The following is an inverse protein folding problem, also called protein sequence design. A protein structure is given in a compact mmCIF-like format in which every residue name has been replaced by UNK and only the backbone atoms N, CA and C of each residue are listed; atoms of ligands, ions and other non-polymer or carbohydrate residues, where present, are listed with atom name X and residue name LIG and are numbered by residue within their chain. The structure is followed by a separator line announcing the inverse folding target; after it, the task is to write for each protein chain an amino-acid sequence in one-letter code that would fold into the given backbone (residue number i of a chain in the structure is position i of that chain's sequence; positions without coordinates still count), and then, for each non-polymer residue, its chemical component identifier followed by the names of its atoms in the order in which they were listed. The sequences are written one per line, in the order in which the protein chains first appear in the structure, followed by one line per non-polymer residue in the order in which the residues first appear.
data_IF_402335218891
#
_entry.id   IF_402335218891
#
_cell.length_a   1.000
_cell.length_b   1.000
_cell.length_c   1.000
_cell.angle_alpha   90.00
_cell.angle_beta   90.00
_cell.angle_gamma   90.00
#
_symmetry.space_group_name_H-M   'P 1'
#
loop_
_entity.id
_entity.type
_entity.pdbx_description
1 polymer ?
#
# COMPACT_ATOMS: atom_id res chain seq x y z
N UNK A 1 -7.82 61.12 -10.53
CA UNK A 1 -7.22 60.89 -12.08
C UNK A 1 -6.75 59.54 -12.02
N UNK A 2 -6.89 58.72 -11.88
CA UNK A 2 -6.34 57.07 -13.23
C UNK A 2 -7.46 56.12 -12.51
N UNK A 3 -7.62 54.80 -13.56
CA UNK A 3 -9.10 54.19 -13.56
C UNK A 3 -9.09 53.04 -13.30
N UNK A 4 -9.65 52.73 -12.80
CA UNK A 4 -10.48 50.97 -12.38
C UNK A 4 -10.43 50.44 -14.43
N UNK A 5 -9.68 49.23 -14.56
CA UNK A 5 -10.62 48.84 -15.53
C UNK A 5 -10.50 47.09 -15.02
N UNK A 6 -11.57 46.70 -14.25
CA UNK A 6 -12.23 45.45 -14.24
C UNK A 6 -12.42 44.70 -15.96
N UNK A 7 -11.99 43.73 -16.35
CA UNK A 7 -12.78 43.15 -17.22
C UNK A 7 -13.32 41.30 -16.72
N UNK A 8 -14.78 41.86 -16.61
CA UNK A 8 -15.35 40.43 -16.23
C UNK A 8 -16.06 39.59 -17.55
N UNK A 9 -15.05 38.67 -17.93
CA UNK A 9 -15.70 37.93 -19.08
C UNK A 9 -16.50 37.08 -18.39
N UNK A 10 -17.56 37.52 -18.61
CA UNK A 10 -19.11 36.70 -18.43
C UNK A 10 -18.73 34.94 -19.31
N UNK A 11 -19.29 34.09 -18.59
CA UNK A 11 -19.65 32.64 -18.77
C UNK A 11 -21.26 32.43 -19.00
N UNK A 12 -21.02 32.44 -20.31
CA UNK A 12 -22.55 32.01 -20.78
C UNK A 12 -22.21 30.49 -21.53
N UNK A 13 -22.34 29.70 -21.24
CA UNK A 13 -21.99 28.42 -21.86
C UNK A 13 -23.80 27.91 -21.66
N UNK A 14 -24.87 28.30 -22.99
CA UNK A 14 -26.06 27.63 -23.44
C UNK A 14 -26.01 26.05 -23.06
N UNK A 15 -26.84 25.47 -22.57
CA UNK A 15 -27.35 24.18 -22.50
C UNK A 15 -28.13 23.91 -24.08
N UNK A 16 -27.21 23.87 -24.82
CA UNK A 16 -28.15 22.98 -26.00
C UNK A 16 -28.03 21.70 -25.95
N UNK A 17 -29.15 20.64 -25.35
CA UNK A 17 -29.82 19.51 -25.14
C UNK A 17 -30.12 19.40 -26.94
N UNK A 18 -29.12 18.67 -28.20
CA UNK A 18 -29.14 18.58 -28.50
C UNK A 18 -28.81 16.68 -29.10
N UNK A 19 -29.69 15.47 -27.97
CA UNK A 19 -28.96 14.14 -28.96
C UNK A 19 -29.44 13.90 -30.04
N UNK A 20 -28.28 13.89 -30.81
CA UNK A 20 -28.11 13.40 -32.13
C UNK A 20 -28.25 11.52 -31.75
N UNK A 21 -29.44 10.95 -31.65
CA UNK A 21 -28.97 9.45 -31.76
C UNK A 21 -28.71 9.06 -32.91
N UNK A 22 -26.94 8.23 -32.38
CA UNK A 22 -25.69 7.52 -33.49
C UNK A 22 -27.24 6.68 -33.93
N UNK A 23 -26.95 6.75 -35.42
CA UNK A 23 -27.05 5.42 -35.93
C UNK A 23 -26.83 3.67 -35.68
N UNK A 24 -27.34 2.89 -35.81
CA UNK A 24 -26.80 2.13 -34.63
C UNK A 24 -25.46 1.14 -35.46
N UNK A 25 -24.39 1.34 -35.03
CA UNK A 25 -23.32 0.61 -35.48
C UNK A 25 -23.86 -0.66 -35.95
N UNK A 26 -23.05 -1.13 -37.14
CA UNK A 26 -23.36 -2.23 -37.71
C UNK A 26 -22.82 -3.34 -36.31
N UNK A 27 -23.03 -4.73 -36.56
CA UNK A 27 -22.67 -5.82 -35.56
C UNK A 27 -21.13 -5.90 -36.26
N UNK A 28 -20.26 -5.31 -35.75
CA UNK A 28 -18.80 -5.59 -36.10
C UNK A 28 -18.62 -7.20 -35.09
N UNK A 29 -19.20 -8.09 -35.77
CA UNK A 29 -18.38 -9.70 -34.99
C UNK A 29 -17.34 -9.02 -34.40
N UNK A 30 -17.35 -9.35 -32.97
CA UNK A 30 -16.34 -9.10 -32.53
C UNK A 30 -14.54 -9.97 -33.12
N UNK A 31 -13.81 -9.26 -33.39
CA UNK A 31 -12.42 -10.12 -33.52
C UNK A 31 -12.19 -11.46 -33.83
N UNK A 32 -12.02 -12.09 -34.77
CA UNK A 32 -11.78 -13.37 -34.71
C UNK A 32 -10.28 -13.36 -34.23
N UNK A 33 -10.46 -13.99 -33.11
CA UNK A 33 -8.66 -13.90 -32.55
C UNK A 33 -8.45 -15.04 -33.32
N UNK A 34 -7.55 -15.07 -34.23
CA UNK A 34 -6.69 -15.81 -34.79
C UNK A 34 -6.07 -17.32 -33.98
N UNK A 35 -6.04 -18.67 -34.13
CA UNK A 35 -5.49 -19.30 -32.77
C UNK A 35 -4.47 -19.18 -32.31
N UNK A 36 -3.17 -18.43 -33.19
CA UNK A 36 -2.04 -18.02 -32.70
C UNK A 36 -2.10 -16.76 -31.68
N UNK A 37 -2.70 -15.91 -31.98
CA UNK A 37 -3.09 -14.74 -31.10
C UNK A 37 -3.55 -15.40 -29.53
N UNK A 38 -3.91 -16.79 -29.66
CA UNK A 38 -4.70 -17.27 -27.65
C UNK A 38 -3.47 -18.32 -27.74
N UNK A 39 -3.00 -18.80 -28.25
CA UNK A 39 -1.76 -19.71 -28.13
C UNK A 39 -0.64 -18.95 -27.44
N UNK A 40 -0.16 -17.45 -28.03
CA UNK A 40 0.59 -16.70 -27.20
C UNK A 40 0.03 -16.03 -25.81
N UNK A 41 -0.85 -15.84 -25.84
CA UNK A 41 -1.68 -15.09 -25.10
C UNK A 41 -1.51 -16.16 -24.03
N UNK A 42 -1.64 -17.43 -23.75
CA UNK A 42 -1.39 -18.67 -23.43
C UNK A 42 -0.43 -18.48 -22.59
N UNK A 43 1.00 -18.51 -23.94
CA UNK A 43 1.90 -18.67 -23.03
C UNK A 43 2.44 -18.17 -22.37
N UNK A 44 2.08 -16.53 -22.65
CA UNK A 44 2.74 -15.38 -21.28
C UNK A 44 1.59 -15.46 -20.51
N UNK A 45 0.40 -16.34 -20.28
CA UNK A 45 -0.09 -16.38 -18.84
C UNK A 45 0.59 -17.77 -18.44
N UNK A 46 0.63 -18.49 -18.83
CA UNK A 46 1.93 -19.83 -18.33
C UNK A 46 2.97 -19.33 -17.57
N UNK A 47 3.84 -18.18 -18.33
CA UNK A 47 4.89 -17.75 -17.62
C UNK A 47 4.76 -16.99 -16.22
N UNK A 48 3.71 -15.67 -16.43
CA UNK A 48 3.26 -15.34 -15.66
C UNK A 48 3.14 -15.87 -13.94
N UNK A 49 2.24 -17.00 -14.14
CA UNK A 49 1.76 -18.18 -13.49
C UNK A 49 2.96 -18.75 -12.90
N UNK A 50 3.99 -19.48 -13.80
CA UNK A 50 5.00 -19.52 -13.23
C UNK A 50 6.39 -19.06 -12.30
N UNK A 51 6.33 -17.50 -12.75
CA UNK A 51 6.64 -16.41 -11.89
C UNK A 51 6.41 -16.53 -10.22
N UNK A 52 5.07 -16.22 -10.55
CA UNK A 52 4.11 -16.41 -9.31
C UNK A 52 4.41 -17.26 -8.54
N UNK A 53 4.53 -18.39 -8.71
CA UNK A 53 4.62 -19.83 -7.88
C UNK A 53 5.79 -19.68 -7.62
N UNK A 54 7.05 -19.55 -8.78
CA UNK A 54 8.23 -19.35 -7.89
C UNK A 54 8.36 -18.08 -7.07
N UNK A 55 8.10 -17.02 -7.03
CA UNK A 55 7.26 -16.10 -5.81
C UNK A 55 7.17 -16.83 -4.81
N UNK A 56 5.85 -17.43 -5.05
CA UNK A 56 5.14 -17.31 -3.63
C UNK A 56 6.42 -18.55 -2.50
N UNK A 57 6.68 -19.76 -4.00
CA UNK A 57 7.95 -20.62 -2.77
C UNK A 57 8.82 -20.08 -2.16
N UNK A 58 9.20 -18.68 -2.66
CA UNK A 58 10.25 -17.94 -1.83
C UNK A 58 9.85 -17.27 -0.70
N UNK A 59 8.57 -17.03 -0.47
CA UNK A 59 7.98 -16.23 0.54
C UNK A 59 7.18 -17.01 1.53
N UNK A 60 6.90 -18.36 1.24
CA UNK A 60 6.17 -19.42 2.54
C UNK A 60 6.72 -19.63 3.00
N UNK A 61 8.79 -20.10 3.33
CA UNK A 61 8.90 -20.43 3.99
C UNK A 61 9.52 -19.36 5.62
N UNK A 62 8.83 -17.95 5.09
CA UNK A 62 8.84 -16.88 5.99
C UNK A 62 7.22 -16.25 5.66
N UNK A 63 6.27 -16.39 5.91
CA UNK A 63 4.83 -16.43 5.49
C UNK A 63 4.53 -15.11 6.32
N UNK A 64 5.11 -15.45 7.87
CA UNK A 64 4.62 -13.77 8.40
C UNK A 64 5.45 -13.10 8.20
N UNK A 65 6.43 -13.46 7.19
CA UNK A 65 7.55 -11.89 7.05
C UNK A 65 8.58 -11.70 8.64
N UNK A 66 8.95 -12.72 9.30
CA UNK A 66 9.29 -12.43 10.66
C UNK A 66 10.99 -12.02 9.94
N UNK A 67 11.24 -12.08 9.10
CA UNK A 67 12.94 -11.39 8.50
C UNK A 67 13.16 -10.30 8.24
N UNK A 68 12.01 -9.37 8.41
CA UNK A 68 12.00 -8.59 7.77
C UNK A 68 11.90 -6.96 8.46
N UNK A 69 11.98 -7.61 10.12
CA UNK A 69 12.12 -6.13 11.01
C UNK A 69 13.78 -6.75 11.81
N UNK A 70 14.14 -8.26 11.39
CA UNK A 70 14.99 -9.01 12.15
C UNK A 70 16.26 -7.97 12.35
N UNK A 71 16.68 -6.98 11.61
CA UNK A 71 18.14 -6.56 11.82
C UNK A 71 17.65 -5.46 12.46
N UNK A 72 16.47 -4.81 11.94
CA UNK A 72 16.36 -3.40 12.82
C UNK A 72 15.62 -3.77 14.33
N UNK A 73 14.99 -4.84 14.50
CA UNK A 73 14.73 -5.03 16.21
C UNK A 73 15.95 -5.28 16.92
N UNK A 74 17.50 -6.14 16.34
CA UNK A 74 18.67 -6.03 17.20
C UNK A 74 19.28 -4.62 17.02
N UNK A 75 19.17 -3.48 16.61
CA UNK A 75 19.02 -2.40 16.43
C UNK A 75 18.31 -1.33 17.36
N UNK A 76 17.57 -1.68 17.97
CA UNK A 76 16.48 -1.21 18.59
C UNK A 76 16.72 -1.91 19.92
N UNK A 77 16.93 -3.31 20.21
CA UNK A 77 17.50 -3.56 21.02
C UNK A 77 18.37 -3.13 21.62
N UNK A 78 19.78 -3.06 20.96
CA UNK A 78 21.10 -2.18 21.80
C UNK A 78 21.06 -0.91 21.70
N UNK A 79 19.73 -0.12 21.73
CA UNK A 79 19.79 1.39 22.05
C UNK A 79 19.22 1.14 23.13
N UNK A 80 20.13 2.11 24.10
CA UNK A 80 19.89 2.39 25.58
C UNK A 80 19.35 3.70 25.60
N UNK A 81 18.07 3.79 24.88
CA UNK A 81 17.06 4.39 24.72
C UNK A 81 16.73 5.25 25.95
N UNK A 82 16.55 6.61 26.59
CA UNK A 82 16.26 6.93 27.73
C UNK A 82 15.02 7.51 27.82
N UNK A 83 13.55 7.63 26.48
CA UNK A 83 12.46 7.54 26.35
C UNK A 83 11.84 6.27 26.56
N UNK A 84 10.59 6.04 26.71
CA UNK A 84 10.02 4.98 26.61
C UNK A 84 9.42 4.46 24.97
N UNK A 85 9.63 3.43 24.94
CA UNK A 85 9.36 3.03 23.19
C UNK A 85 7.79 2.61 23.43
N UNK A 86 7.17 3.04 22.21
CA UNK A 86 5.66 2.79 21.52
C UNK A 86 6.00 2.04 20.21
N UNK A 87 5.56 0.95 20.08
CA UNK A 87 5.63 0.01 19.05
C UNK A 87 3.88 0.17 17.86
N UNK A 88 4.29 0.45 17.08
CA UNK A 88 3.39 0.56 16.04
C UNK A 88 2.83 -0.91 15.19
N UNK A 89 2.14 -1.70 15.92
CA UNK A 89 2.25 -3.20 14.81
C UNK A 89 0.69 -2.98 13.86
N UNK A 90 1.24 -3.15 12.40
CA UNK A 90 -0.08 -3.07 11.65
C UNK A 90 0.09 -3.79 10.39
N UNK A 91 -0.59 -3.08 8.76
CA UNK A 91 -0.35 -3.58 7.79
C UNK A 91 0.02 -2.22 6.67
N UNK A 92 -0.53 -2.32 6.06
CA UNK A 92 0.43 -1.48 4.88
C UNK A 92 -0.28 0.07 5.14
N UNK A 93 -1.02 0.62 6.08
CA UNK A 93 -1.56 1.89 6.90
C UNK A 93 -0.57 2.44 7.29
N UNK A 94 -0.22 1.11 8.81
CA UNK A 94 0.86 1.28 9.45
C UNK A 94 2.43 1.77 9.04
N UNK A 95 2.37 0.77 7.99
CA UNK A 95 3.32 0.59 7.02
C UNK A 95 3.89 2.03 6.60
N UNK A 96 3.25 2.66 5.76
CA UNK A 96 3.05 3.56 4.44
C UNK A 96 3.24 4.68 5.94
N UNK A 97 3.01 4.57 6.99
CA UNK A 97 3.23 6.35 7.81
C UNK A 97 4.81 6.31 8.06
N UNK A 98 5.72 5.52 7.67
CA UNK A 98 7.11 5.10 8.07
C UNK A 98 7.86 6.18 6.31
N UNK A 99 7.03 5.80 5.34
CA UNK A 99 7.70 5.84 4.04
C UNK A 99 7.16 7.40 3.62
N UNK A 100 7.98 8.18 3.49
CA UNK A 100 8.53 9.68 3.02
C UNK A 100 7.41 10.44 2.43
N UNK A 101 6.70 9.36 1.78
CA UNK A 101 5.89 9.67 0.69
C UNK A 101 4.37 10.20 1.06
N UNK A 102 3.58 9.39 2.36
CA UNK A 102 3.18 9.55 2.95
C UNK A 102 3.16 10.14 3.94
N UNK A 103 4.29 10.03 5.67
CA UNK A 103 4.58 10.12 6.63
C UNK A 103 6.07 9.76 7.08
N UNK A 104 6.12 11.30 7.84
CA UNK A 104 8.08 11.19 8.36
C UNK A 104 7.54 10.64 9.87
N UNK A 105 6.39 10.04 10.17
CA UNK A 105 6.33 10.28 11.56
C UNK A 105 7.20 9.96 12.18
N UNK A 106 7.38 8.63 11.70
CA UNK A 106 8.26 8.16 13.15
C UNK A 106 9.77 8.06 12.51
N UNK A 107 10.27 8.83 11.92
CA UNK A 107 11.78 9.81 11.69
C UNK A 107 11.95 11.25 12.57
N UNK A 108 10.87 12.05 12.88
CA UNK A 108 10.34 12.65 13.71
C UNK A 108 11.36 12.39 15.14
N UNK A 109 11.84 13.40 15.97
CA UNK A 109 12.16 13.36 16.84
C UNK A 109 10.86 13.75 17.75
N UNK A 110 10.45 12.72 18.87
CA UNK A 110 8.78 12.59 19.54
C UNK A 110 9.51 13.09 20.94
N UNK A 111 8.97 14.20 21.86
CA UNK A 111 9.36 14.06 23.16
C UNK A 111 9.02 13.16 24.20
N UNK A 112 8.05 12.99 24.32
CA UNK A 112 7.60 11.54 25.41
C UNK A 112 8.14 10.09 24.79
N UNK A 113 8.07 9.50 23.63
CA UNK A 113 8.64 8.06 23.37
C UNK A 113 8.84 8.23 22.29
N UNK A 114 9.70 7.12 22.04
CA UNK A 114 10.16 6.47 20.77
C UNK A 114 8.89 5.78 19.58
N UNK A 115 8.52 6.27 18.92
CA UNK A 115 7.49 5.58 17.80
C UNK A 115 8.23 4.27 17.09
N UNK A 116 8.19 3.08 17.18
CA UNK A 116 8.81 2.46 16.29
C UNK A 116 7.93 1.66 15.97
N UNK A 117 7.97 1.45 14.18
CA UNK A 117 6.95 1.21 12.95
C UNK A 117 7.27 -0.33 12.74
N UNK A 118 6.25 -0.92 13.06
CA UNK A 118 5.98 -2.61 12.55
C UNK A 118 4.96 -2.95 11.84
N UNK A 119 4.57 -1.74 10.83
CA UNK A 119 3.82 -2.18 9.96
C UNK A 119 4.05 -2.69 8.88
N UNK A 120 3.66 -4.34 7.88
CA UNK A 120 4.08 -4.68 6.87
C UNK A 120 2.49 -4.77 6.02
N UNK A 121 2.93 -4.53 4.68
CA UNK A 121 1.89 -3.76 3.57
C UNK A 121 1.30 -5.46 3.10
N UNK A 122 0.15 -5.28 2.91
CA UNK A 122 -0.55 -6.92 2.73
C UNK A 122 -0.60 -7.75 3.79
N UNK A 123 -0.42 -7.62 5.49
CA UNK A 123 -0.40 -8.39 6.31
C UNK A 123 -1.80 -8.57 6.91
N UNK A 124 -2.18 -9.79 7.09
CA UNK A 124 -3.72 -9.86 7.93
C UNK A 124 -2.98 -10.33 9.16
N UNK A 125 -4.43 -10.30 10.24
CA UNK A 125 -3.96 -10.58 11.45
C UNK A 125 -3.29 -11.72 12.17
N UNK A 126 -3.26 -13.12 10.99
CA UNK A 126 -2.92 -14.13 12.19
C UNK A 126 -1.29 -13.98 12.02
N UNK A 127 -0.58 -13.33 10.63
CA UNK A 127 0.66 -13.16 10.44
C UNK A 127 1.22 -12.21 11.30
N UNK A 128 0.43 -10.90 11.67
CA UNK A 128 0.80 -10.30 12.71
C UNK A 128 0.88 -10.56 14.16
N UNK A 129 0.03 -11.78 14.44
CA UNK A 129 0.30 -12.69 16.18
C UNK A 129 1.66 -13.17 15.47
N UNK A 130 2.51 -13.84 14.69
CA UNK A 130 2.72 -14.79 14.68
C UNK A 130 4.34 -13.84 14.96
N UNK A 131 4.11 -12.85 14.42
CA UNK A 131 5.58 -11.66 14.45
C UNK A 131 5.38 -11.08 16.10
N UNK A 132 4.54 -10.99 16.45
CA UNK A 132 4.23 -9.86 18.00
C UNK A 132 5.35 -10.45 18.60
N UNK A 133 5.80 -11.66 18.88
CA UNK A 133 6.83 -12.12 20.20
C UNK A 133 8.34 -11.13 19.67
N UNK A 134 8.83 -11.17 18.24
CA UNK A 134 10.27 -10.42 17.49
C UNK A 134 10.08 -9.19 17.94
N UNK A 135 8.71 -8.94 16.86
CA UNK A 135 8.68 -7.26 16.49
C UNK A 135 8.23 -6.94 17.42
N UNK A 136 7.22 -6.93 18.79
CA UNK A 136 6.83 -5.89 19.82
C UNK A 136 7.33 -6.74 20.97
N UNK A 137 7.45 -7.78 21.29
CA UNK A 137 7.47 -8.18 22.83
C UNK A 137 8.80 -7.95 23.31
N UNK A 138 9.36 -8.64 22.31
CA UNK A 138 11.33 -8.73 22.37
C UNK A 138 11.85 -7.03 22.31
N UNK A 139 11.23 -5.85 21.53
CA UNK A 139 11.75 -4.61 21.93
C UNK A 139 11.25 -3.76 23.61
N UNK A 140 10.65 -4.67 24.51
CA UNK A 140 9.98 -3.78 25.66
C UNK A 140 9.50 -2.90 25.83
N UNK A 141 8.41 -2.54 25.06
CA UNK A 141 7.95 -1.21 24.89
C UNK A 141 6.58 -1.17 25.98
N UNK A 142 6.67 0.18 26.24
CA UNK A 142 5.39 0.75 27.12
C UNK A 142 4.35 0.63 27.22
N UNK A 143 4.23 0.91 25.56
CA UNK A 143 2.90 0.13 25.24
C UNK A 143 2.52 -0.04 23.58
N UNK A 144 1.76 -1.03 22.89
CA UNK A 144 1.72 -1.31 21.71
C UNK A 144 0.62 -0.78 21.06
N UNK A 145 0.35 0.04 19.97
CA UNK A 145 -0.62 0.35 19.26
C UNK A 145 -0.63 -0.58 17.94
N UNK A 146 -2.14 -1.09 17.80
CA UNK A 146 -2.44 -2.20 16.44
C UNK A 146 -3.74 -1.55 16.12
N UNK A 147 -2.75 -1.22 14.60
CA UNK A 147 -3.92 -1.33 13.33
C UNK A 147 -4.56 -2.44 12.73
N UNK A 148 -5.49 -3.56 12.52
CA UNK A 148 -5.23 -4.37 11.79
C UNK A 148 -6.68 -4.86 11.41
N UNK A 149 -6.63 -5.80 10.59
CA UNK A 149 -8.49 -6.13 10.14
C UNK A 149 -8.60 -6.04 8.40
N UNK A 150 -7.63 -4.59 7.95
CA UNK A 150 -8.48 -4.54 6.80
C UNK A 150 -8.56 -5.50 5.23
N UNK A 151 -7.01 -6.74 5.42
CA UNK A 151 -6.38 -7.31 4.76
C UNK A 151 -7.59 -8.92 5.42
N UNK A 152 -8.22 -9.07 6.26
CA UNK A 152 -8.75 -10.23 6.93
C UNK A 152 -10.01 -10.19 6.13
N UNK A 153 -10.91 -8.81 5.75
CA UNK A 153 -12.20 -8.39 5.23
C UNK A 153 -11.71 -8.81 3.51
#
# INVERSE_FOLDING_TARGET
MRTLTLLLLGLAASFACGQTVPAPVADDAPPTATGVNEVQRMEQEVQRVAADVQRLKQRLPDWAAISWYAEDDVRVMQRNDAKPRVVFLGDSITHNWGGEKVSSYFHHDHDKFIPINRGIGGQNVPQMLIRMRPDVIALKPAAMVIFAGTNDL
#
